data_IF_033664089666
#
_entry.id   IF_033664089666
#
_cell.length_a   1.000
_cell.length_b   1.000
_cell.length_c   1.000
_cell.angle_alpha   90.00
_cell.angle_beta   90.00
_cell.angle_gamma   90.00
#
_symmetry.space_group_name_H-M   'P 1'
#
loop_
_entity.id
_entity.type
_entity.pdbx_description
1 polymer ?
#
# COMPACT_ATOMS: atom_id res chain seq x y z
N UNK A 1 -53.10 -7.12 12.87
CA UNK A 1 -52.26 -6.30 12.24
C UNK A 1 -50.81 -5.71 13.38
N UNK A 2 -50.75 -5.21 14.26
CA UNK A 2 -50.14 -5.06 15.03
C UNK A 2 -48.47 -6.12 15.62
N UNK A 3 -49.35 -7.29 15.62
CA UNK A 3 -47.99 -8.62 15.59
C UNK A 3 -47.03 -8.50 14.25
N UNK A 4 -47.16 -8.07 12.91
CA UNK A 4 -47.02 -8.72 11.78
C UNK A 4 -45.70 -7.89 11.51
N UNK A 5 -45.95 -6.45 12.33
CA UNK A 5 -45.04 -5.32 11.96
C UNK A 5 -43.76 -5.43 12.47
N UNK A 6 -43.92 -5.62 14.06
CA UNK A 6 -43.02 -6.09 15.22
C UNK A 6 -42.10 -7.32 14.27
N UNK A 7 -42.07 -8.40 13.75
CA UNK A 7 -41.69 -9.21 13.19
C UNK A 7 -41.19 -8.73 11.77
N UNK A 8 -41.95 -7.99 11.09
CA UNK A 8 -41.29 -7.00 9.89
C UNK A 8 -40.00 -6.02 10.41
N UNK A 9 -40.14 -5.56 11.13
CA UNK A 9 -38.70 -4.46 11.43
C UNK A 9 -37.66 -5.21 12.52
N UNK A 10 -37.98 -6.46 12.75
CA UNK A 10 -37.06 -7.24 13.36
C UNK A 10 -36.09 -8.13 12.47
N UNK A 11 -36.51 -7.78 11.53
CA UNK A 11 -36.35 -8.83 9.87
C UNK A 11 -35.62 -7.67 9.44
N UNK A 12 -35.81 -6.66 9.75
CA UNK A 12 -35.07 -5.73 8.43
C UNK A 12 -33.59 -5.16 9.61
N UNK A 13 -34.02 -5.12 10.87
CA UNK A 13 -32.74 -4.57 11.59
C UNK A 13 -31.58 -6.14 11.53
N UNK A 14 -32.25 -7.50 11.83
CA UNK A 14 -31.39 -8.63 11.62
C UNK A 14 -30.35 -8.73 10.38
N UNK A 15 -31.17 -8.26 8.75
CA UNK A 15 -30.55 -8.28 7.93
C UNK A 15 -29.51 -6.82 7.53
N UNK A 16 -29.89 -5.55 8.33
CA UNK A 16 -28.69 -4.79 8.66
C UNK A 16 -27.66 -4.99 8.87
N UNK A 17 -27.93 -5.94 10.18
CA UNK A 17 -26.63 -6.03 10.73
C UNK A 17 -25.92 -6.85 10.33
N UNK A 18 -26.65 -8.03 9.68
CA UNK A 18 -25.82 -9.23 8.86
C UNK A 18 -24.69 -8.22 7.61
N UNK A 19 -25.44 -7.66 6.81
CA UNK A 19 -24.73 -6.77 5.98
C UNK A 19 -23.60 -5.81 6.42
N UNK A 20 -23.64 -4.97 7.85
CA UNK A 20 -22.56 -4.43 8.00
C UNK A 20 -21.51 -5.60 8.72
N UNK A 21 -21.73 -6.53 9.01
CA UNK A 21 -20.67 -7.64 9.55
C UNK A 21 -20.16 -8.22 8.36
N UNK A 22 -20.30 -8.52 7.32
CA UNK A 22 -20.04 -8.95 6.47
C UNK A 22 -19.10 -7.73 5.74
N UNK A 23 -19.52 -6.47 5.32
CA UNK A 23 -18.97 -5.07 5.22
C UNK A 23 -17.58 -4.86 6.01
N UNK A 24 -17.54 -5.33 6.82
CA UNK A 24 -16.31 -4.48 8.20
C UNK A 24 -15.46 -6.40 8.08
N UNK A 25 -15.62 -7.40 8.29
CA UNK A 25 -15.03 -8.35 7.96
C UNK A 25 -14.16 -8.37 6.36
N UNK A 26 -14.58 -8.28 5.07
CA UNK A 26 -14.57 -7.55 4.06
C UNK A 26 -13.50 -6.37 3.83
N UNK A 27 -13.79 -5.16 4.01
CA UNK A 27 -12.43 -4.05 4.98
C UNK A 27 -11.16 -4.80 5.57
N UNK A 28 -11.66 -5.54 6.67
CA UNK A 28 -10.61 -6.37 7.68
C UNK A 28 -9.34 -6.96 6.38
N UNK A 29 -10.19 -7.88 5.88
CA UNK A 29 -9.60 -8.77 4.85
C UNK A 29 -8.27 -7.55 4.02
N UNK A 30 -9.06 -6.94 2.98
CA UNK A 30 -8.79 -5.77 2.23
C UNK A 30 -7.11 -5.17 2.79
N UNK A 31 -7.23 -4.99 3.34
CA UNK A 31 -6.22 -4.17 4.65
C UNK A 31 -5.00 -4.98 5.24
N UNK A 32 -5.57 -6.08 5.84
CA UNK A 32 -4.33 -7.49 5.85
C UNK A 32 -3.89 -7.76 4.70
N UNK A 33 -4.50 -8.06 3.62
CA UNK A 33 -3.93 -8.28 2.19
C UNK A 33 -2.91 -7.32 1.68
N UNK A 34 -3.10 -6.00 1.72
CA UNK A 34 -2.24 -4.70 1.23
C UNK A 34 -1.26 -4.42 2.18
N UNK A 35 -1.53 -4.58 4.12
CA UNK A 35 -0.30 -4.56 4.96
C UNK A 35 0.75 -5.68 4.37
N UNK A 36 0.26 -6.93 3.88
CA UNK A 36 1.23 -7.73 3.96
C UNK A 36 2.08 -7.50 2.34
N UNK A 37 1.23 -6.72 1.40
CA UNK A 37 1.60 -6.61 0.40
C UNK A 37 3.25 -5.25 0.39
N UNK A 38 2.67 -4.80 1.20
CA UNK A 38 3.99 -3.42 1.63
C UNK A 38 4.67 -4.48 2.37
N UNK A 39 4.45 -4.74 3.13
CA UNK A 39 5.78 -5.45 4.19
C UNK A 39 6.52 -6.31 3.04
N UNK A 40 6.09 -7.41 1.41
CA UNK A 40 6.62 -7.57 1.18
C UNK A 40 7.39 -7.08 -0.09
N UNK A 41 6.79 -5.80 -0.06
CA UNK A 41 7.85 -4.87 -1.08
C UNK A 41 8.69 -4.44 -0.80
N UNK A 42 8.62 -4.02 0.67
CA UNK A 42 9.73 -3.01 1.64
C UNK A 42 10.73 -4.43 1.99
N UNK A 43 10.27 -5.26 2.41
CA UNK A 43 11.47 -6.51 2.33
C UNK A 43 11.96 -6.87 1.87
N UNK A 44 11.55 -6.82 0.25
CA UNK A 44 12.48 -6.81 -0.98
C UNK A 44 13.43 -5.66 -1.15
N UNK A 45 13.00 -4.48 -0.66
CA UNK A 45 13.57 -3.19 -0.97
C UNK A 45 15.04 -3.44 0.21
N UNK A 46 14.54 -3.54 1.54
CA UNK A 46 15.74 -3.88 2.18
C UNK A 46 16.24 -4.74 2.42
N UNK A 47 16.46 -5.60 1.66
CA UNK A 47 17.38 -6.94 1.99
C UNK A 47 17.90 -6.75 -0.13
N UNK A 48 17.60 -5.60 -0.63
CA UNK A 48 18.06 -5.43 -2.36
C UNK A 48 18.42 -6.34 -3.30
N UNK A 49 16.59 -7.18 -2.93
CA UNK A 49 16.15 -7.75 -3.66
C UNK A 49 15.15 -7.59 -5.02
N UNK A 50 16.18 -6.87 -5.71
CA UNK A 50 15.77 -6.18 -7.08
C UNK A 50 14.70 -6.98 -8.13
N UNK A 51 14.74 -8.35 -7.64
CA UNK A 51 13.94 -9.25 -8.91
C UNK A 51 12.71 -9.23 -8.23
N UNK A 52 12.19 -8.98 -7.17
CA UNK A 52 11.25 -9.21 -5.91
C UNK A 52 10.30 -7.95 -6.12
N UNK A 53 11.26 -7.07 -5.94
CA UNK A 53 10.95 -5.72 -5.51
C UNK A 53 10.27 -5.23 -7.29
N UNK A 54 10.93 -5.10 -8.16
CA UNK A 54 10.49 -5.02 -9.55
C UNK A 54 9.11 -5.77 -10.37
N UNK A 55 8.90 -7.02 -9.58
CA UNK A 55 7.92 -7.91 -9.99
C UNK A 55 6.76 -7.13 -9.30
N UNK A 56 6.68 -6.92 -8.30
CA UNK A 56 5.52 -5.90 -7.35
C UNK A 56 4.63 -4.54 -8.63
N UNK A 57 5.43 -3.95 -9.29
CA UNK A 57 5.12 -3.34 -10.08
C UNK A 57 4.73 -3.53 -11.97
N UNK A 58 3.79 -2.78 -12.23
CA UNK A 58 3.51 -2.70 -13.45
C UNK A 58 3.94 -1.98 -14.70
N UNK A 59 4.16 -2.44 -15.59
CA UNK A 59 5.04 -1.64 -16.79
C UNK A 59 4.81 -0.83 -17.24
N UNK A 60 2.84 -0.35 -16.97
CA UNK A 60 2.59 1.34 -17.23
C UNK A 60 2.89 2.23 -15.45
N UNK A 61 3.77 1.65 -14.71
CA UNK A 61 3.59 2.48 -13.58
C UNK A 61 3.78 3.90 -13.80
N UNK A 62 3.17 5.01 -12.99
CA UNK A 62 3.35 6.31 -12.88
C UNK A 62 3.49 6.14 -11.47
N UNK A 63 4.89 7.17 -11.23
CA UNK A 63 5.08 7.40 -10.19
C UNK A 63 5.66 8.97 -9.58
N UNK A 64 4.62 9.50 -8.83
CA UNK A 64 4.25 11.36 -8.67
C UNK A 64 5.37 11.39 -7.55
N UNK A 65 6.26 12.17 -7.68
CA UNK A 65 6.79 12.60 -6.42
C UNK A 65 7.10 14.18 -6.31
N UNK A 66 6.89 14.54 -5.07
CA UNK A 66 6.31 16.13 -5.04
C UNK A 66 7.78 16.87 -5.42
N UNK A 67 8.90 16.66 -5.22
CA UNK A 67 10.34 16.95 -5.41
C UNK A 67 10.83 16.83 -7.37
N UNK A 68 10.64 14.96 -7.27
CA UNK A 68 11.44 14.47 -8.02
C UNK A 68 10.75 14.44 -9.90
N UNK A 69 9.06 14.80 -9.50
CA UNK A 69 7.84 15.24 -10.60
C UNK A 69 7.43 13.54 -11.00
N UNK A 70 7.33 13.31 -12.39
CA UNK A 70 6.80 12.55 -12.82
C UNK A 70 8.17 11.16 -13.27
N UNK A 71 7.67 10.14 -12.63
CA UNK A 71 8.83 9.19 -13.94
C UNK A 71 7.63 7.63 -13.44
N UNK A 72 8.55 6.60 -14.11
CA UNK A 72 7.80 5.48 -14.48
C UNK A 72 8.40 4.44 -14.00
N UNK A 73 8.33 3.08 -14.19
CA UNK A 73 8.67 1.97 -14.08
C UNK A 73 10.12 1.53 -14.52
N UNK A 74 10.69 1.98 -15.70
CA UNK A 74 11.98 2.11 -15.93
C UNK A 74 12.91 2.43 -14.71
N UNK A 75 12.36 3.97 -14.52
CA UNK A 75 13.66 4.51 -13.60
C UNK A 75 13.28 4.41 -12.04
N UNK A 76 12.07 3.78 -11.61
CA UNK A 76 11.63 2.89 -10.62
C UNK A 76 12.46 1.91 -10.21
N UNK A 77 13.06 0.95 -11.23
CA UNK A 77 13.85 0.01 -11.54
C UNK A 77 15.43 0.45 -11.34
N UNK A 78 15.84 0.83 -12.42
CA UNK A 78 17.18 1.51 -12.09
C UNK A 78 17.32 2.37 -10.62
N UNK A 79 16.47 2.89 -10.21
CA UNK A 79 16.52 3.57 -8.67
C UNK A 79 17.07 2.04 -8.08
N UNK A 80 16.18 1.29 -7.79
CA UNK A 80 16.52 0.07 -7.02
C UNK A 80 17.54 -0.76 -6.97
N UNK A 81 18.33 -0.75 -8.36
CA UNK A 81 19.68 -1.01 -9.01
C UNK A 81 20.56 -0.60 -8.23
N UNK A 82 20.40 1.32 -8.45
CA UNK A 82 21.26 1.37 -7.65
C UNK A 82 21.59 1.61 -6.59
N UNK A 83 20.43 1.65 -5.88
CA UNK A 83 20.36 1.05 -4.17
C UNK A 83 20.77 -0.09 -4.01
N UNK A 84 20.71 -1.32 -4.64
CA UNK A 84 21.47 -2.16 -4.48
C UNK A 84 22.63 -2.28 -4.76
N UNK A 85 23.30 -1.47 -5.85
CA UNK A 85 24.93 -1.25 -6.08
C UNK A 85 25.41 -0.35 -4.45
N UNK A 86 24.81 0.22 -4.09
CA UNK A 86 25.09 1.48 -3.10
C UNK A 86 25.36 0.90 -1.88
N UNK A 87 26.38 1.40 -0.96
CA UNK A 87 26.93 1.12 0.44
C UNK A 87 25.91 2.54 1.79
N UNK A 88 25.08 2.82 1.20
CA UNK A 88 24.64 4.19 2.08
C UNK A 88 23.59 3.24 3.09
N UNK A 89 22.99 1.95 3.05
CA UNK A 89 22.43 1.25 4.07
C UNK A 89 20.78 2.04 3.45
N UNK A 90 20.71 2.59 2.82
CA UNK A 90 19.17 3.18 2.56
C UNK A 90 18.10 2.27 3.02
N UNK A 91 17.19 2.75 3.87
CA UNK A 91 16.23 1.75 4.39
C UNK A 91 14.95 2.30 4.52
N UNK A 92 13.54 1.82 4.25
CA UNK A 92 12.39 2.42 4.53
C UNK A 92 11.51 1.45 5.78
N UNK A 93 10.90 2.00 6.80
CA UNK A 93 10.66 1.50 7.68
C UNK A 93 9.17 2.41 7.55
N UNK A 94 7.80 1.19 7.69
CA UNK A 94 6.68 2.14 8.06
C UNK A 94 6.18 2.25 9.19
N UNK A 95 5.80 3.86 9.26
CA UNK A 95 5.87 4.37 10.28
C UNK A 95 4.57 3.59 11.28
N UNK A 96 4.48 2.98 12.23
CA UNK A 96 3.49 2.30 12.92
C UNK A 96 1.95 2.78 13.19
N UNK A 97 1.27 2.05 12.66
CA UNK A 97 -0.29 2.56 12.68
C UNK A 97 -0.61 3.75 11.95
N UNK A 98 0.19 4.16 10.98
CA UNK A 98 0.14 5.24 9.72
C UNK A 98 -0.71 4.53 8.44
N UNK A 99 -0.45 3.23 8.42
CA UNK A 99 -1.21 2.19 6.97
C UNK A 99 -3.13 2.45 7.44
N UNK A 100 -3.45 3.23 6.24
CA UNK A 100 -4.60 2.99 6.22
C UNK A 100 -5.47 2.45 4.91
N UNK A 101 -6.16 1.82 4.38
CA UNK A 101 -6.25 0.56 2.99
C UNK A 101 -7.92 1.02 2.54
N UNK A 102 -8.10 1.50 1.70
CA UNK A 102 -9.61 1.71 0.84
C UNK A 102 -9.80 0.71 -0.65
N UNK A 103 -10.93 0.13 -0.03
CA UNK A 103 -11.15 -0.99 -1.54
C UNK A 103 -11.48 0.12 -2.66
N UNK A 104 -11.11 -0.51 -4.11
CA UNK A 104 -10.93 0.51 -5.09
C UNK A 104 -12.29 -0.93 -5.93
N UNK A 105 -13.53 -0.74 -6.18
CA UNK A 105 -14.21 -1.98 -6.51
C UNK A 105 -13.79 -2.63 -7.86
N UNK A 106 -13.62 -3.37 -8.46
CA UNK A 106 -13.32 -4.09 -9.36
C UNK A 106 -12.14 -3.73 -9.71
N UNK A 107 -11.19 -2.92 -8.88
CA UNK A 107 -10.19 -2.79 -9.56
C UNK A 107 -8.94 -3.71 -8.34
N UNK A 108 -9.11 -3.05 -7.34
CA UNK A 108 -8.18 -3.28 -6.34
C UNK A 108 -8.15 -2.56 -4.92
N UNK A 109 -7.10 -1.80 -4.86
CA UNK A 109 -6.84 -1.09 -3.48
C UNK A 109 -5.87 0.14 -3.28
N UNK A 110 -6.49 1.04 -2.87
CA UNK A 110 -5.91 2.60 -2.74
C UNK A 110 -5.31 2.06 -1.13
N UNK A 111 -4.11 2.09 -1.09
CA UNK A 111 -3.01 2.22 -0.30
C UNK A 111 -2.64 3.73 0.73
N UNK A 112 -2.71 4.14 1.85
CA UNK A 112 -2.26 5.26 2.00
C UNK A 112 -1.48 5.15 3.46
N UNK A 113 0.03 5.79 3.82
CA UNK A 113 0.38 5.92 4.72
C UNK A 113 1.59 6.54 4.93
N UNK A 114 2.50 6.82 6.10
CA UNK A 114 3.42 7.49 6.29
C UNK A 114 4.79 6.30 6.46
N UNK A 115 5.78 6.81 5.93
CA UNK A 115 7.56 5.85 5.97
C UNK A 115 7.96 6.76 6.44
N UNK A 116 9.63 6.18 6.84
CA UNK A 116 10.92 7.11 7.24
C UNK A 116 12.01 5.99 6.71
N UNK A 117 12.88 6.74 5.68
CA UNK A 117 13.77 6.44 5.10
C UNK A 117 14.83 7.12 5.68
N UNK A 118 15.72 5.96 5.96
CA UNK A 118 17.02 6.17 6.71
C UNK A 118 18.37 5.96 5.60
N UNK A 119 19.54 6.52 5.60
CA UNK A 119 20.63 5.94 5.23
C UNK A 119 21.55 6.53 5.78
N UNK A 120 22.79 6.33 5.44
CA UNK A 120 24.51 6.53 6.28
C UNK A 120 24.66 7.71 4.82
N UNK A 121 24.77 9.33 5.69
CA UNK A 121 25.50 9.88 4.98
C UNK A 121 26.70 10.40 5.77
N UNK A 122 28.15 10.40 5.37
CA UNK A 122 29.29 11.02 5.85
C UNK A 122 29.92 10.16 7.15
N UNK A 123 29.18 9.00 7.21
CA UNK A 123 28.87 8.60 8.20
C UNK A 123 28.45 8.55 9.57
N UNK A 124 26.60 8.81 8.87
CA UNK A 124 26.26 9.25 10.34
C UNK A 124 24.77 9.21 9.56
N UNK A 125 23.76 8.49 10.73
CA UNK A 125 22.80 8.19 10.13
C UNK A 125 21.82 9.86 9.62
N UNK A 126 21.02 9.43 8.91
CA UNK A 126 20.34 10.38 8.11
C UNK A 126 18.87 9.89 7.65
N UNK A 127 18.06 10.83 8.37
CA UNK A 127 16.62 10.03 8.28
C UNK A 127 15.55 10.82 7.76
N UNK A 128 14.56 10.72 7.15
CA UNK A 128 13.30 11.73 6.80
C UNK A 128 12.19 10.85 6.74
N UNK A 129 10.94 11.43 7.34
CA UNK A 129 9.25 11.39 6.74
C UNK A 129 8.31 11.71 6.38
N UNK A 130 7.77 10.94 5.39
CA UNK A 130 7.52 11.17 4.52
C UNK A 130 6.02 10.47 4.21
N UNK A 131 5.15 10.85 3.60
CA UNK A 131 3.84 10.12 2.92
C UNK A 131 3.78 9.87 1.83
N UNK A 132 3.00 8.75 1.68
CA UNK A 132 2.47 7.74 0.41
C UNK A 132 1.39 7.71 0.36
N UNK A 133 1.04 7.40 -1.34
CA UNK A 133 0.11 6.98 -1.42
C UNK A 133 -0.09 6.08 -2.59
N UNK A 134 -0.31 4.64 -2.51
CA UNK A 134 -0.09 3.52 -4.00
C UNK A 134 -1.44 2.63 -4.30
N UNK A 135 -1.11 2.89 -5.21
CA UNK A 135 -3.02 2.15 -5.70
C UNK A 135 -1.76 0.54 -6.32
N UNK A 136 -3.04 0.02 -5.68
CA UNK A 136 -2.40 -1.85 -6.06
C UNK A 136 -3.69 -2.29 -7.04
N UNK A 137 -3.25 -2.71 -7.96
CA UNK A 137 -4.35 -3.83 -8.52
C UNK A 137 -4.28 -5.29 -8.61
N UNK A 138 -5.47 -5.63 -8.08
CA UNK A 138 -5.39 -7.19 -7.72
C UNK A 138 -5.89 -7.58 -9.58
N UNK A 139 -4.94 -8.56 -10.32
CA UNK A 139 -5.68 -9.00 -11.66
C UNK A 139 -4.91 -10.44 -11.17
N UNK A 140 -5.49 -11.39 -11.65
CA UNK A 140 -5.39 -12.98 -12.10
C UNK A 140 -4.89 -13.58 -10.58
N UNK A 141 -5.16 -13.01 -9.34
CA UNK A 141 -4.53 -13.35 -8.09
C UNK A 141 -4.08 -12.73 -7.41
N UNK A 142 -3.10 -11.95 -8.09
CA UNK A 142 -1.93 -11.01 -8.35
C UNK A 142 -2.02 -9.85 -8.10
N UNK A 143 -1.38 -8.80 -7.32
CA UNK A 143 -1.26 -7.63 -6.67
C UNK A 143 0.32 -7.38 -7.36
N UNK A 144 -0.33 -5.93 -7.85
CA UNK A 144 0.92 -4.37 -8.45
C UNK A 144 0.25 -3.60 -8.17
N UNK A 145 1.60 -2.63 -7.59
CA UNK A 145 1.02 -1.31 -8.02
C UNK A 145 1.24 -0.67 -9.45
N UNK A 146 0.17 0.41 -10.05
CA UNK A 146 -0.06 0.97 -10.63
C UNK A 146 0.33 2.32 -10.80
N UNK A 147 0.31 2.70 -9.60
CA UNK A 147 0.54 4.66 -9.37
C UNK A 147 0.91 4.47 -7.85
N UNK A 148 2.18 5.50 -7.64
CA UNK A 148 2.92 5.80 -6.71
C UNK A 148 2.46 7.53 -6.65
N UNK A 149 2.49 7.65 -5.46
CA UNK A 149 2.83 9.21 -5.32
C UNK A 149 3.29 9.12 -3.43
N UNK A 150 4.69 10.09 -3.78
CA UNK A 150 5.20 10.40 -2.53
C UNK A 150 5.64 11.86 -2.38
N UNK A 151 5.00 12.02 -1.31
CA UNK A 151 5.11 13.61 -0.77
C UNK A 151 5.36 13.98 0.38
N UNK A 152 5.73 15.49 0.50
CA UNK A 152 5.72 15.86 2.33
C UNK A 152 7.45 15.75 2.44
N UNK A 153 8.42 15.79 1.25
CA UNK A 153 9.79 15.70 1.73
C UNK A 153 10.44 17.14 1.62
#
# INVERSE_FOLDING_TARGET
MKSNLKYIVLLVVLTAMFNMANAQSAKDSIYNEIAHMDSVMFNAFNSRDVEKFKSLFTQDLEFYHDKGGLTNYEHTVNFMEDVAKSNNELRRDLVKGSLEVYPIPGYGAMEIGVHTFCHLENGKKDCGTFKFVHIWQKKNGEWKITRVVSYDH
#
